data_IF_434493434112
#
_entry.id   IF_434493434112
#
_cell.length_a   1.000
_cell.length_b   1.000
_cell.length_c   1.000
_cell.angle_alpha   90.00
_cell.angle_beta   90.00
_cell.angle_gamma   90.00
#
_symmetry.space_group_name_H-M   'P 1'
#
loop_
_entity.id
_entity.type
_entity.pdbx_description
1 polymer ?
#
# COMPACT_ATOMS: atom_id res chain seq x y z
N UNK A 1 15.19 51.18 -29.14
CA UNK A 1 14.28 51.40 -28.28
C UNK A 1 12.86 50.44 -28.15
N UNK A 2 12.37 49.72 -29.12
CA UNK A 2 11.42 48.87 -28.93
C UNK A 2 12.17 47.25 -28.31
N UNK A 3 13.49 46.61 -28.93
CA UNK A 3 14.05 46.20 -27.83
C UNK A 3 14.53 45.89 -26.47
N UNK A 4 14.64 47.79 -26.19
CA UNK A 4 14.93 47.70 -24.75
C UNK A 4 13.82 47.70 -23.97
N UNK A 5 12.47 48.45 -24.61
CA UNK A 5 11.64 48.36 -24.23
C UNK A 5 10.78 46.93 -23.60
N UNK A 6 10.53 45.87 -24.44
CA UNK A 6 10.44 44.53 -24.43
C UNK A 6 11.47 44.14 -23.39
N UNK A 7 12.97 44.12 -23.33
CA UNK A 7 13.52 43.59 -22.20
C UNK A 7 12.89 44.18 -20.62
N UNK A 8 12.85 45.71 -20.94
CA UNK A 8 12.48 46.30 -19.59
C UNK A 8 10.99 44.93 -19.10
N UNK A 9 9.73 45.34 -20.16
CA UNK A 9 8.13 44.81 -19.60
C UNK A 9 8.88 43.61 -19.09
N UNK A 10 9.26 42.43 -19.42
CA UNK A 10 9.72 41.22 -18.94
C UNK A 10 10.72 41.20 -17.93
N UNK A 11 10.92 42.14 -17.30
CA UNK A 11 11.76 42.55 -16.06
C UNK A 11 11.17 42.21 -14.83
N UNK A 12 11.66 41.08 -13.60
CA UNK A 12 10.59 40.82 -12.54
C UNK A 12 11.10 42.19 -11.55
N UNK A 13 12.14 42.81 -12.09
CA UNK A 13 12.27 44.03 -10.87
C UNK A 13 11.33 45.17 -11.39
N UNK A 14 11.11 45.29 -12.31
CA UNK A 14 10.27 46.70 -13.20
C UNK A 14 8.65 45.91 -12.57
N UNK A 15 8.16 44.59 -13.05
CA UNK A 15 7.13 44.31 -12.71
C UNK A 15 7.12 44.46 -11.04
N UNK A 16 8.03 44.07 -10.35
CA UNK A 16 7.94 44.40 -8.83
C UNK A 16 8.10 45.92 -8.29
N UNK A 17 8.45 46.97 -9.07
CA UNK A 17 8.89 48.03 -8.40
C UNK A 17 7.26 48.47 -8.91
N UNK A 18 6.28 48.10 -10.52
CA UNK A 18 4.92 48.53 -10.38
C UNK A 18 4.22 48.23 -9.81
N UNK A 19 4.70 46.61 -9.14
CA UNK A 19 3.44 45.92 -8.02
C UNK A 19 3.49 47.11 -6.57
N UNK A 20 4.66 47.54 -6.54
CA UNK A 20 4.67 48.38 -5.20
C UNK A 20 4.09 49.75 -5.50
N UNK A 21 4.07 49.96 -6.34
CA UNK A 21 3.23 51.24 -6.80
C UNK A 21 1.57 51.42 -6.57
N UNK A 22 1.18 50.05 -7.68
CA UNK A 22 -0.08 49.67 -7.62
C UNK A 22 -0.84 47.89 -6.68
N UNK A 23 -0.50 48.45 -6.07
CA UNK A 23 -0.98 46.85 -4.84
C UNK A 23 -2.37 46.09 -5.86
N UNK A 24 -3.01 46.80 -6.57
CA UNK A 24 -4.10 46.13 -7.24
C UNK A 24 -3.86 45.97 -8.77
N UNK A 25 -2.59 45.58 -9.02
CA UNK A 25 -2.60 44.76 -10.46
C UNK A 25 -2.04 43.70 -10.20
N UNK A 26 -2.73 42.39 -11.23
CA UNK A 26 -2.91 41.24 -11.18
C UNK A 26 -1.20 41.04 -10.95
N UNK A 27 -0.76 40.02 -10.29
CA UNK A 27 -0.03 38.81 -9.91
C UNK A 27 0.75 37.90 -10.47
N UNK A 28 -0.69 37.53 -11.72
CA UNK A 28 -0.24 36.29 -12.92
C UNK A 28 1.08 36.85 -13.48
N UNK A 29 1.30 37.94 -14.16
CA UNK A 29 2.66 38.59 -14.74
C UNK A 29 3.67 38.51 -13.76
N UNK A 30 3.88 38.51 -12.36
CA UNK A 30 5.14 38.32 -11.92
C UNK A 30 5.11 36.85 -11.54
N UNK A 31 4.16 36.44 -11.56
CA UNK A 31 4.80 34.67 -11.11
C UNK A 31 5.24 33.60 -12.43
N UNK A 32 5.25 34.82 -13.55
CA UNK A 32 5.40 33.80 -15.17
C UNK A 32 6.81 33.42 -15.19
N UNK A 33 7.46 32.73 -14.97
CA UNK A 33 9.17 32.18 -15.24
C UNK A 33 9.70 33.08 -16.37
N UNK A 34 8.69 33.56 -17.70
CA UNK A 34 9.05 34.32 -18.36
C UNK A 34 9.75 35.98 -17.96
N UNK A 35 9.55 36.20 -16.92
CA UNK A 35 9.47 37.33 -16.25
C UNK A 35 11.33 37.30 -15.73
N UNK A 36 11.60 36.25 -15.33
CA UNK A 36 12.87 36.05 -14.30
C UNK A 36 14.26 36.23 -15.03
N UNK A 37 13.91 36.06 -16.78
CA UNK A 37 14.96 36.13 -17.58
C UNK A 37 15.96 34.97 -18.17
N UNK A 38 16.49 34.35 -16.59
CA UNK A 38 17.52 33.25 -16.39
C UNK A 38 17.66 31.96 -16.83
N UNK A 39 15.68 31.57 -16.88
CA UNK A 39 15.67 30.16 -17.41
C UNK A 39 13.72 30.50 -17.56
N UNK A 40 13.14 30.33 -19.66
CA UNK A 40 11.95 30.31 -19.28
C UNK A 40 11.34 29.63 -18.71
N UNK A 41 11.15 28.05 -17.85
CA UNK A 41 10.74 27.36 -17.62
C UNK A 41 10.93 27.27 -15.85
N UNK A 42 11.50 28.24 -15.56
CA UNK A 42 12.28 28.07 -13.83
C UNK A 42 11.26 28.53 -12.96
N UNK A 43 10.17 28.01 -12.25
CA UNK A 43 9.29 28.30 -11.26
C UNK A 43 9.99 28.46 -10.16
N UNK A 44 11.25 28.30 -9.76
CA UNK A 44 11.79 28.16 -8.09
C UNK A 44 11.70 29.62 -7.58
N UNK A 45 12.26 30.67 -8.35
CA UNK A 45 12.17 31.89 -8.00
C UNK A 45 10.45 32.44 -7.98
N UNK A 46 9.55 32.29 -8.83
CA UNK A 46 8.25 32.52 -9.12
C UNK A 46 7.46 32.06 -7.88
N UNK A 47 7.72 30.77 -7.52
CA UNK A 47 6.97 30.18 -6.54
C UNK A 47 7.52 31.15 -4.73
N UNK A 48 8.74 31.05 -4.85
CA UNK A 48 9.29 31.79 -3.65
C UNK A 48 8.51 33.31 -3.60
N UNK A 49 8.65 33.46 -4.67
CA UNK A 49 7.91 35.12 -4.98
C UNK A 49 6.53 35.56 -4.37
N UNK A 50 6.21 34.25 -4.65
CA UNK A 50 4.27 34.05 -4.87
C UNK A 50 4.04 33.78 -3.19
N UNK A 51 4.89 33.25 -2.54
CA UNK A 51 4.83 32.81 -0.91
C UNK A 51 4.98 34.53 0.03
N UNK A 52 6.13 34.68 -0.43
CA UNK A 52 6.26 36.37 0.29
C UNK A 52 5.26 37.17 0.07
N UNK A 53 4.53 37.30 -1.25
CA UNK A 53 3.87 38.11 -1.37
C UNK A 53 2.37 37.76 -1.19
N UNK A 54 2.14 36.26 -0.72
CA UNK A 54 1.16 36.31 -0.11
C UNK A 54 0.93 36.51 1.74
N UNK A 55 2.39 36.34 1.99
CA UNK A 55 2.44 36.65 3.62
C UNK A 55 2.00 38.60 3.48
N UNK A 56 2.85 39.09 2.57
CA UNK A 56 2.97 40.44 3.19
C UNK A 56 1.12 40.90 2.07
N UNK A 57 0.34 40.14 1.75
CA UNK A 57 -1.20 40.48 1.88
C UNK A 57 -1.34 41.10 0.49
N UNK A 58 -0.74 41.00 -0.70
CA UNK A 58 -0.95 41.15 -1.88
C UNK A 58 -2.28 40.49 -2.44
N UNK A 59 -2.92 41.40 -3.24
CA UNK A 59 -3.98 40.60 -3.88
C UNK A 59 -3.80 39.33 -4.41
N UNK A 60 -4.38 38.28 -4.43
CA UNK A 60 -4.12 37.05 -4.64
C UNK A 60 -4.08 36.50 -6.75
N UNK A 61 -2.98 35.72 -7.05
CA UNK A 61 -2.94 35.55 -8.21
C UNK A 61 -4.81 35.09 -8.76
N UNK A 62 -4.85 34.54 -9.95
CA UNK A 62 -5.98 33.69 -10.27
C UNK A 62 -5.89 32.11 -9.33
N UNK A 63 -6.53 31.78 -8.77
CA UNK A 63 -7.03 30.43 -8.51
C UNK A 63 -5.78 29.38 -9.29
N UNK A 64 -6.40 29.65 -10.63
CA UNK A 64 -5.86 28.26 -11.92
C UNK A 64 -4.70 28.73 -11.85
N UNK A 65 -3.82 29.97 -11.46
CA UNK A 65 -2.46 30.54 -11.47
C UNK A 65 -1.65 30.17 -10.76
N UNK A 66 -1.96 30.14 -9.25
CA UNK A 66 -1.44 29.52 -8.36
C UNK A 66 -1.60 28.07 -7.78
N UNK A 67 -2.55 27.42 -8.78
CA UNK A 67 -2.44 25.61 -8.65
C UNK A 67 -1.48 25.22 -9.91
N UNK A 68 -0.99 25.87 -10.89
CA UNK A 68 -0.59 25.91 -12.03
C UNK A 68 1.21 26.11 -11.58
N UNK A 69 1.06 26.83 -10.56
CA UNK A 69 2.25 27.56 -10.08
C UNK A 69 3.39 26.44 -9.42
N UNK A 70 2.05 26.08 -8.08
CA UNK A 70 2.52 24.83 -6.95
C UNK A 70 2.72 23.42 -7.69
N UNK A 71 1.92 22.96 -8.91
CA UNK A 71 2.47 22.06 -10.10
C UNK A 71 3.21 22.11 -10.35
N UNK A 72 3.67 22.95 -11.27
CA UNK A 72 4.93 23.24 -12.47
C UNK A 72 6.21 23.09 -11.13
N UNK A 73 6.46 24.01 -10.10
CA UNK A 73 7.52 23.74 -9.62
C UNK A 73 7.64 22.62 -8.86
N UNK A 74 6.58 21.81 -8.24
CA UNK A 74 6.56 20.38 -7.26
C UNK A 74 7.34 19.52 -8.68
N UNK A 75 6.78 19.84 -9.93
CA UNK A 75 7.40 18.99 -10.82
C UNK A 75 8.79 18.88 -11.50
N UNK A 76 9.30 20.26 -10.93
CA UNK A 76 10.72 20.84 -11.22
C UNK A 76 11.89 20.58 -10.00
N UNK A 77 11.21 20.10 -8.72
CA UNK A 77 11.92 19.51 -7.59
C UNK A 77 11.60 17.65 -8.08
N UNK A 78 10.75 17.04 -8.02
CA UNK A 78 10.79 15.64 -8.66
C UNK A 78 11.80 15.24 -9.60
N UNK A 79 11.60 16.67 -10.66
CA UNK A 79 13.07 16.31 -11.36
C UNK A 79 14.19 15.95 -10.92
N UNK A 80 14.45 16.78 -10.18
CA UNK A 80 15.75 16.94 -9.05
C UNK A 80 15.48 15.52 -7.82
N UNK A 81 15.25 14.91 -7.53
CA UNK A 81 14.85 13.88 -6.98
C UNK A 81 14.38 14.51 -5.48
N UNK A 82 14.00 15.83 -5.25
CA UNK A 82 13.32 16.58 -3.96
C UNK A 82 12.24 16.42 -3.78
N UNK A 83 11.72 14.96 -3.48
CA UNK A 83 10.67 14.78 -3.51
C UNK A 83 9.97 15.30 -1.93
N UNK A 84 10.49 14.98 -1.21
CA UNK A 84 9.75 16.09 0.51
C UNK A 84 9.69 17.43 0.18
N UNK A 85 10.30 18.18 -0.68
CA UNK A 85 9.67 19.29 -1.05
C UNK A 85 8.89 19.75 -1.88
N UNK A 86 8.85 18.56 -3.02
CA UNK A 86 7.63 18.93 -4.20
C UNK A 86 6.10 18.66 -3.01
N UNK A 87 6.70 17.43 -2.38
CA UNK A 87 5.23 17.31 -1.21
C UNK A 87 5.04 18.67 -0.93
N UNK A 88 6.02 19.38 0.06
CA UNK A 88 5.33 20.87 0.78
C UNK A 88 5.38 21.36 -0.36
N UNK A 89 5.49 21.92 -1.36
CA UNK A 89 4.94 22.94 -2.12
C UNK A 89 3.87 22.64 -3.14
N UNK A 90 3.12 21.64 -2.80
CA UNK A 90 1.90 20.79 -3.02
C UNK A 90 0.71 21.15 -1.96
N UNK A 91 1.21 20.75 -0.75
CA UNK A 91 0.55 20.99 0.40
C UNK A 91 0.19 22.86 0.35
N UNK A 92 0.59 23.61 -0.09
CA UNK A 92 -0.10 24.92 -0.21
C UNK A 92 -0.77 24.81 -1.40
N UNK A 93 -1.49 23.93 -2.02
CA UNK A 93 -2.36 23.85 -2.71
C UNK A 93 -3.90 24.42 -2.09
N UNK A 94 -4.95 25.16 -2.55
CA UNK A 94 -5.64 25.47 -1.12
C UNK A 94 -6.86 24.65 -1.35
N UNK A 95 -7.70 24.21 -2.29
CA UNK A 95 -7.99 23.12 -2.69
C UNK A 95 -8.08 21.64 -2.26
N UNK A 96 -8.62 21.26 -1.27
CA UNK A 96 -8.50 19.93 -1.06
C UNK A 96 -8.14 19.06 -1.60
N UNK A 97 -9.46 18.88 -2.44
CA UNK A 97 -9.45 17.45 -3.40
C UNK A 97 -8.12 17.50 -3.93
N UNK A 98 -8.08 19.26 -4.99
CA UNK A 98 -6.53 18.79 -5.83
C UNK A 98 -5.30 18.87 -5.48
N UNK A 99 -5.78 19.10 -3.68
CA UNK A 99 -3.89 18.69 -3.35
C UNK A 99 -3.77 17.38 -3.08
N UNK A 100 -5.09 16.91 -2.71
CA UNK A 100 -4.71 15.30 -2.03
C UNK A 100 -4.98 14.37 -3.81
N UNK A 101 -5.28 14.64 -4.62
CA UNK A 101 -4.66 14.64 -5.63
C UNK A 101 -3.52 14.93 -6.55
N UNK A 102 -2.81 15.60 -6.31
CA UNK A 102 -1.41 16.73 -6.44
C UNK A 102 -0.67 14.90 -5.83
N UNK A 103 -0.85 14.96 -4.24
CA UNK A 103 -0.08 14.28 -3.18
C UNK A 103 -0.14 13.16 -3.94
N UNK A 104 -1.13 12.37 -4.50
CA UNK A 104 -1.44 10.92 -4.81
C UNK A 104 -0.61 10.93 -6.07
N UNK A 105 -0.57 11.76 -7.43
CA UNK A 105 0.01 11.62 -8.35
C UNK A 105 1.32 11.94 -8.11
N UNK A 106 2.17 12.63 -7.09
CA UNK A 106 3.46 12.87 -7.08
C UNK A 106 3.69 11.19 -6.37
N UNK A 107 3.00 10.52 -5.36
CA UNK A 107 3.57 9.52 -4.79
C UNK A 107 3.52 7.85 -6.16
N UNK A 108 2.44 8.25 -6.57
CA UNK A 108 2.39 7.42 -7.87
C UNK A 108 3.33 8.01 -8.88
N UNK A 109 3.90 8.46 -8.95
CA UNK A 109 5.18 9.20 -10.24
C UNK A 109 6.80 8.77 -9.54
N UNK A 110 6.61 8.66 -7.94
CA UNK A 110 8.22 8.29 -7.25
C UNK A 110 7.93 7.03 -6.67
N UNK A 111 7.01 6.04 -7.24
CA UNK A 111 6.73 4.65 -6.69
C UNK A 111 7.97 3.77 -7.24
N UNK A 112 8.49 3.90 -8.48
CA UNK A 112 9.93 3.40 -9.17
C UNK A 112 11.00 3.77 -8.78
N UNK A 113 11.02 5.45 -7.76
CA UNK A 113 12.41 5.66 -7.78
C UNK A 113 12.77 5.41 -5.87
N UNK A 114 11.50 6.01 -5.38
CA UNK A 114 11.44 5.96 -3.79
C UNK A 114 11.91 4.58 -3.05
N UNK A 115 13.23 4.97 -2.09
CA UNK A 115 13.70 4.22 -1.28
C UNK A 115 13.11 4.61 0.01
N UNK A 116 13.55 3.77 1.13
CA UNK A 116 13.33 4.13 2.55
C UNK A 116 13.41 5.46 3.06
N UNK A 117 15.03 5.92 2.69
CA UNK A 117 15.19 7.57 3.09
C UNK A 117 14.52 8.15 2.24
N UNK A 118 13.62 8.46 1.38
CA UNK A 118 12.82 8.85 0.28
C UNK A 118 11.55 9.15 1.37
N UNK A 119 10.74 8.06 1.87
CA UNK A 119 9.65 7.58 2.67
C UNK A 119 10.29 8.15 4.30
N UNK A 120 11.13 8.17 4.37
CA UNK A 120 11.14 8.74 5.68
C UNK A 120 11.48 10.34 5.91
N UNK A 121 11.77 10.82 5.09
CA UNK A 121 12.09 12.40 4.36
C UNK A 121 10.24 13.26 4.13
N UNK A 122 9.71 11.89 3.56
CA UNK A 122 8.28 12.52 3.28
C UNK A 122 7.50 12.35 4.31
N UNK A 123 7.91 11.54 5.27
CA UNK A 123 7.10 11.14 7.05
C UNK A 123 7.69 12.54 7.77
N UNK A 124 8.93 12.53 7.80
CA UNK A 124 9.45 13.44 9.03
C UNK A 124 9.71 15.07 8.40
N UNK A 125 9.99 15.37 7.54
CA UNK A 125 9.76 16.45 6.94
C UNK A 125 9.01 17.04 6.05
N UNK A 126 8.13 16.65 5.33
CA UNK A 126 7.16 16.83 4.59
C UNK A 126 5.52 16.82 5.30
N UNK A 127 5.85 15.60 6.99
CA UNK A 127 4.79 15.33 7.55
C UNK A 127 3.52 14.80 6.55
N UNK A 128 3.83 13.95 5.79
CA UNK A 128 2.58 13.42 4.72
C UNK A 128 1.86 12.86 5.28
N UNK A 129 0.55 12.23 5.79
CA UNK A 129 -0.26 11.50 6.27
C UNK A 129 0.50 9.68 5.84
N UNK A 130 0.05 8.97 6.53
CA UNK A 130 1.15 7.54 6.10
C UNK A 130 -0.15 7.26 5.32
N UNK A 131 -1.04 7.40 4.92
CA UNK A 131 -1.93 6.80 3.66
C UNK A 131 -1.49 6.75 2.66
N UNK A 132 -0.75 7.95 2.11
CA UNK A 132 -0.28 8.60 1.27
C UNK A 132 1.04 8.17 0.83
N UNK A 133 1.51 8.09 2.00
CA UNK A 133 3.33 7.49 1.71
C UNK A 133 2.86 5.98 1.37
N UNK A 134 1.89 5.18 2.67
CA UNK A 134 1.49 3.81 2.07
C UNK A 134 0.62 3.02 0.46
N UNK A 135 0.06 4.35 -0.06
CA UNK A 135 -0.59 4.08 -1.67
C UNK A 135 1.12 4.48 -2.36
N UNK A 136 2.08 5.47 -2.14
CA UNK A 136 3.18 5.02 -2.98
C UNK A 136 3.80 3.57 -3.11
N UNK A 137 3.91 3.04 -1.86
CA UNK A 137 4.60 1.69 -1.27
C UNK A 137 3.88 0.68 -2.08
N UNK A 138 2.05 0.96 -2.13
CA UNK A 138 1.54 -0.13 -2.86
C UNK A 138 1.82 -0.08 -4.45
N UNK A 139 2.07 1.11 -4.98
CA UNK A 139 2.11 1.16 -6.36
C UNK A 139 3.81 1.04 -6.57
N UNK A 140 4.71 1.10 -5.69
CA UNK A 140 6.15 0.11 -6.15
C UNK A 140 6.06 -1.59 -6.02
N UNK A 141 5.14 -1.99 -4.98
CA UNK A 141 4.97 -3.20 -4.64
C UNK A 141 4.27 -3.92 -6.05
N UNK A 142 3.16 -3.13 -6.59
CA UNK A 142 2.59 -3.08 -7.94
C UNK A 142 3.53 -3.54 -9.07
N UNK A 143 4.57 -3.06 -8.95
CA UNK A 143 5.91 -2.87 -10.09
C UNK A 143 6.52 -3.98 -9.84
N UNK A 144 6.65 -4.51 -8.65
CA UNK A 144 7.70 -5.78 -8.23
C UNK A 144 6.64 -7.22 -8.50
N UNK A 145 5.22 -6.98 -8.81
CA UNK A 145 4.12 -8.32 -8.79
C UNK A 145 4.56 -8.46 -7.32
N UNK A 146 4.65 -8.12 -6.23
CA UNK A 146 4.34 -8.15 -4.96
C UNK A 146 3.00 -8.44 -4.39
N UNK A 147 2.36 -9.35 -4.29
CA UNK A 147 0.95 -9.59 -4.05
C UNK A 147 0.72 -9.25 -2.53
N UNK A 148 1.67 -9.95 -1.61
CA UNK A 148 1.16 -9.50 -0.13
C UNK A 148 1.72 -8.40 0.15
N UNK A 149 3.08 -7.57 -0.25
CA UNK A 149 3.46 -6.09 -0.30
C UNK A 149 2.32 -5.29 -0.76
N UNK A 150 1.23 -5.43 -1.69
CA UNK A 150 0.80 -4.81 -2.62
C UNK A 150 -0.66 -4.96 -1.58
N UNK A 151 -1.07 -6.18 -0.77
CA UNK A 151 -2.28 -6.41 -0.26
C UNK A 151 -1.80 -5.56 0.78
N UNK A 152 -0.72 -5.26 1.67
CA UNK A 152 -0.36 -4.97 2.85
C UNK A 152 -0.45 -3.24 2.94
N UNK A 153 0.20 -3.00 1.94
CA UNK A 153 0.09 -1.08 1.84
C UNK A 153 -1.46 -1.12 1.70
N UNK A 154 -2.33 -1.53 0.72
CA UNK A 154 -3.60 -1.38 0.16
C UNK A 154 -4.31 -0.66 1.47
N UNK A 155 -4.08 -1.71 2.63
CA UNK A 155 -4.92 -2.00 3.55
C UNK A 155 -3.98 -0.13 4.65
N UNK A 156 -2.75 -0.50 4.65
CA UNK A 156 -2.31 0.85 5.35
C UNK A 156 -2.73 2.34 4.61
N UNK A 157 -3.04 1.90 3.18
CA UNK A 157 -3.28 3.42 2.31
C UNK A 157 -4.93 3.47 2.69
N UNK A 158 -5.75 2.65 3.29
CA UNK A 158 -7.05 2.68 3.32
C UNK A 158 -7.80 2.36 1.93
N UNK A 159 -7.49 1.75 1.04
CA UNK A 159 -7.54 1.31 -0.35
C UNK A 159 -8.54 -0.09 -0.10
N UNK A 160 -9.51 -0.23 1.20
CA UNK A 160 -10.10 -1.47 1.38
C UNK A 160 -10.57 -2.15 -0.04
N UNK A 161 -10.87 -1.62 -0.43
CA UNK A 161 -11.53 -2.62 -2.04
C UNK A 161 -10.31 -3.39 -2.85
N UNK A 162 -9.33 -2.76 -3.14
CA UNK A 162 -8.57 -2.65 -3.64
C UNK A 162 -7.57 -4.04 -2.82
N UNK A 163 -7.35 -3.70 -1.20
CA UNK A 163 -6.88 -4.99 -0.38
C UNK A 163 -7.81 -6.29 -0.52
N UNK A 164 -9.41 -6.25 -0.21
CA UNK A 164 -9.86 -7.33 -0.22
C UNK A 164 -9.81 -8.37 -1.68
N UNK A 165 -9.85 -6.95 -2.69
CA UNK A 165 -9.70 -7.96 -4.19
C UNK A 165 -8.04 -8.90 -4.11
N UNK A 166 -6.98 -8.13 -3.64
CA UNK A 166 -5.96 -8.53 -4.09
C UNK A 166 -5.85 -9.91 -3.06
N UNK A 167 -6.01 -9.62 -1.80
CA UNK A 167 -6.30 -10.72 -0.48
C UNK A 167 -6.82 -12.02 -1.02
N UNK A 168 -8.24 -11.93 -1.36
CA UNK A 168 -8.81 -12.76 -1.92
C UNK A 168 -9.10 -13.92 -3.06
N UNK A 169 -8.43 -13.12 -4.30
CA UNK A 169 -7.96 -13.63 -5.52
C UNK A 169 -6.49 -14.15 -5.82
N UNK A 170 -5.29 -13.50 -5.17
CA UNK A 170 -3.99 -13.86 -5.00
C UNK A 170 -3.52 -14.45 -3.87
N UNK A 171 -3.47 -13.52 -2.62
CA UNK A 171 -2.74 -13.38 -1.62
C UNK A 171 -3.27 -14.72 -0.73
N UNK A 172 -4.02 -14.24 0.21
CA UNK A 172 -4.71 -15.66 1.06
C UNK A 172 -4.52 -17.35 -0.34
N UNK A 173 -5.17 -17.68 -1.25
CA UNK A 173 -4.76 -18.16 -1.93
C UNK A 173 -3.85 -19.03 -1.78
N UNK A 174 -2.56 -18.46 -2.18
CA UNK A 174 -0.99 -18.46 -2.43
C UNK A 174 -0.80 -19.22 -1.20
N UNK A 175 -0.87 -17.64 0.22
CA UNK A 175 -0.45 -18.41 1.21
C UNK A 175 -1.07 -19.54 1.62
N UNK A 176 -2.34 -20.25 1.40
CA UNK A 176 -2.45 -21.76 1.89
C UNK A 176 -1.63 -22.15 1.28
N UNK A 177 -1.55 -22.46 -0.14
CA UNK A 177 -1.16 -23.21 -0.90
C UNK A 177 0.33 -23.31 -1.08
N UNK A 178 1.51 -22.53 -0.39
CA UNK A 178 2.75 -22.69 0.09
C UNK A 178 2.57 -22.88 1.88
N UNK A 179 1.64 -23.13 2.17
CA UNK A 179 1.56 -23.03 3.86
C UNK A 179 2.07 -21.99 4.84
N UNK A 180 2.11 -20.87 4.25
CA UNK A 180 2.32 -19.96 4.51
C UNK A 180 1.47 -19.21 5.80
N UNK A 181 1.33 -19.53 6.66
CA UNK A 181 0.23 -19.72 7.62
C UNK A 181 0.58 -18.36 8.83
N UNK A 182 1.48 -18.22 8.79
CA UNK A 182 2.44 -16.99 9.73
C UNK A 182 1.69 -15.46 8.92
N UNK A 183 1.99 -15.18 7.80
CA UNK A 183 1.98 -14.10 6.89
C UNK A 183 0.26 -13.88 7.00
N UNK A 184 -0.21 -15.53 6.27
CA UNK A 184 -1.66 -15.18 6.79
C UNK A 184 -2.22 -14.87 8.11
N UNK A 185 -1.94 -15.06 9.13
CA UNK A 185 -1.91 -14.60 10.26
C UNK A 185 -2.03 -13.23 10.43
N UNK A 186 -0.99 -12.69 10.08
CA UNK A 186 -0.41 -11.29 10.32
C UNK A 186 -1.46 -10.30 9.70
N UNK A 187 -1.62 -10.69 8.30
CA UNK A 187 -2.70 -10.04 7.02
C UNK A 187 -4.20 -9.85 8.14
N UNK A 188 -4.30 -11.89 8.06
CA UNK A 188 -5.85 -11.68 8.85
C UNK A 188 -5.78 -10.61 9.90
N UNK A 189 -5.24 -10.86 11.01
CA UNK A 189 -5.30 -9.35 12.21
C UNK A 189 -5.95 -8.53 11.44
N UNK A 190 -5.06 -7.31 10.74
CA UNK A 190 -5.31 -6.36 10.17
C UNK A 190 -6.34 -6.73 9.48
N UNK A 191 -7.12 -7.60 8.82
CA UNK A 191 -8.08 -7.24 8.07
C UNK A 191 -9.28 -7.64 9.02
N UNK A 192 -9.73 -8.31 9.70
CA UNK A 192 -10.47 -8.18 11.14
C UNK A 192 -10.44 -6.94 11.91
N UNK A 193 -9.60 -6.08 12.06
CA UNK A 193 -9.69 -4.99 12.80
C UNK A 193 -10.24 -3.58 12.07
N UNK A 194 -10.37 -3.77 10.31
CA UNK A 194 -10.99 -3.16 9.30
C UNK A 194 -12.59 -3.74 9.13
N UNK A 195 -12.82 -5.02 9.04
CA UNK A 195 -13.93 -6.20 8.61
C UNK A 195 -14.97 -5.39 8.29
N UNK A 196 -15.81 -4.73 9.18
CA UNK A 196 -16.89 -3.84 9.36
C UNK A 196 -17.15 -2.96 8.08
N UNK A 197 -16.06 -2.47 7.68
CA UNK A 197 -16.20 -1.29 6.86
C UNK A 197 -16.19 -1.88 5.12
N UNK A 198 -15.11 -2.97 4.84
CA UNK A 198 -15.15 -4.43 4.06
C UNK A 198 -16.37 -4.69 3.28
N UNK A 199 -16.88 -4.32 2.06
CA UNK A 199 -18.16 -4.91 1.54
C UNK A 199 -17.82 -6.54 1.31
N UNK A 200 -19.07 -7.44 1.94
CA UNK A 200 -18.96 -8.76 1.02
C UNK A 200 -17.81 -9.27 1.90
N UNK A 201 -16.87 -9.62 2.92
CA UNK A 201 -16.05 -9.77 3.74
C UNK A 201 -16.21 -11.00 4.09
N UNK A 202 -17.45 -11.52 4.72
CA UNK A 202 -17.81 -13.00 4.89
C UNK A 202 -17.50 -14.14 3.88
N UNK A 203 -18.23 -14.09 2.39
CA UNK A 203 -18.05 -15.16 1.59
C UNK A 203 -16.78 -14.59 0.78
N UNK A 204 -15.78 -13.56 0.92
CA UNK A 204 -14.49 -13.59 0.66
C UNK A 204 -13.64 -14.15 1.37
N UNK A 205 -13.19 -12.61 1.91
CA UNK A 205 -11.78 -13.07 2.70
C UNK A 205 -11.53 -13.54 4.29
N UNK A 206 -13.38 -13.56 4.72
CA UNK A 206 -13.39 -14.17 6.16
C UNK A 206 -13.05 -16.19 6.10
N UNK A 207 -13.72 -16.60 4.66
CA UNK A 207 -13.43 -17.88 4.63
C UNK A 207 -11.50 -18.51 4.77
N UNK A 208 -10.42 -17.25 4.29
CA UNK A 208 -9.46 -17.52 4.54
C UNK A 208 -8.85 -17.39 6.07
N UNK A 209 -9.58 -16.23 7.03
CA UNK A 209 -9.28 -15.74 8.14
C UNK A 209 -9.89 -17.05 9.05
N UNK A 210 -11.20 -17.85 8.79
CA UNK A 210 -11.68 -18.58 9.61
C UNK A 210 -10.80 -19.90 10.14
N UNK A 211 -10.43 -19.93 8.38
CA UNK A 211 -9.40 -21.18 8.46
C UNK A 211 -8.23 -21.20 9.07
N UNK A 212 -7.22 -19.96 9.26
CA UNK A 212 -6.24 -19.90 10.13
C UNK A 212 -6.68 -19.40 11.34
N UNK A 213 -7.87 -19.35 11.80
CA UNK A 213 -8.05 -19.44 13.28
C UNK A 213 -8.37 -20.85 13.73
N UNK A 214 -9.02 -21.71 12.61
CA UNK A 214 -9.37 -23.44 13.38
C UNK A 214 -8.09 -23.88 13.57
N UNK A 215 -6.54 -23.94 12.27
CA UNK A 215 -5.40 -24.53 12.46
C UNK A 215 -4.83 -23.62 13.72
N UNK A 216 -4.63 -22.51 13.69
CA UNK A 216 -4.17 -21.74 15.06
C UNK A 216 -4.56 -22.59 16.42
N UNK A 217 -6.15 -22.39 16.52
CA UNK A 217 -7.03 -22.84 17.36
C UNK A 217 -6.52 -24.47 17.92
N UNK A 218 -6.28 -25.08 16.75
CA UNK A 218 -5.89 -26.82 16.56
C UNK A 218 -4.72 -26.87 17.30
N UNK A 219 -3.58 -26.23 17.32
CA UNK A 219 -2.40 -26.54 17.54
C UNK A 219 -1.94 -25.95 19.12
N UNK A 220 -2.98 -24.99 19.83
CA UNK A 220 -3.23 -24.18 20.85
C UNK A 220 -3.81 -25.51 22.01
N UNK A 221 -4.92 -26.58 21.28
CA UNK A 221 -5.30 -27.24 22.47
C UNK A 221 -5.18 -27.93 23.46
N UNK A 222 -5.60 -27.55 24.52
CA UNK A 222 -5.26 -28.71 25.46
C UNK A 222 -6.71 -29.19 26.27
N UNK A 223 -7.96 -28.83 25.82
CA UNK A 223 -9.09 -29.84 26.42
C UNK A 223 -9.94 -30.22 25.11
N UNK A 224 -10.98 -31.14 25.74
CA UNK A 224 -12.14 -31.64 24.42
C UNK A 224 -12.96 -30.65 23.97
N UNK A 225 -13.02 -30.14 25.19
CA UNK A 225 -14.19 -29.79 24.87
C UNK A 225 -14.42 -27.77 23.74
N UNK A 226 -12.93 -27.62 23.82
CA UNK A 226 -12.54 -26.79 22.83
C UNK A 226 -12.37 -27.20 21.88
N UNK A 227 -12.28 -28.52 21.42
CA UNK A 227 -12.29 -29.15 20.31
C UNK A 227 -13.59 -29.41 19.18
N UNK A 228 -14.59 -29.05 20.41
CA UNK A 228 -15.71 -29.16 19.79
C UNK A 228 -16.27 -27.95 19.37
N UNK A 229 -16.00 -26.59 19.96
CA UNK A 229 -16.22 -25.56 19.19
C UNK A 229 -15.40 -25.70 17.48
N UNK A 230 -14.81 -26.35 17.78
CA UNK A 230 -13.67 -25.77 16.82
C UNK A 230 -14.28 -26.83 15.64
N UNK A 231 -14.67 -27.93 16.04
CA UNK A 231 -15.76 -28.43 15.12
C UNK A 231 -16.82 -28.38 14.33
N UNK A 232 -17.34 -27.19 15.53
CA UNK A 232 -18.98 -26.37 14.84
C UNK A 232 -18.56 -25.26 13.82
N UNK A 233 -17.33 -24.49 14.40
CA UNK A 233 -16.69 -23.71 13.31
C UNK A 233 -16.40 -24.61 11.90
N UNK A 234 -15.75 -25.34 12.16
CA UNK A 234 -15.26 -26.07 10.60
C UNK A 234 -16.72 -26.63 9.92
N UNK A 235 -17.65 -26.78 10.56
CA UNK A 235 -18.55 -26.98 9.64
C UNK A 235 -19.57 -26.21 9.05
N UNK A 236 -19.31 -24.80 9.54
CA UNK A 236 -19.78 -23.59 9.39
C UNK A 236 -18.59 -23.34 8.23
N UNK A 237 -17.59 -23.45 7.94
CA UNK A 237 -16.44 -23.46 7.04
C UNK A 237 -16.62 -24.40 5.87
N UNK A 238 -16.91 -25.44 6.29
CA UNK A 238 -17.21 -26.11 4.78
C UNK A 238 -18.51 -25.66 4.03
N UNK A 239 -19.82 -25.20 4.50
CA UNK A 239 -20.58 -24.91 3.97
C UNK A 239 -20.48 -23.77 3.20
N UNK A 240 -19.67 -22.79 3.40
CA UNK A 240 -19.11 -21.07 3.10
C UNK A 240 -18.35 -21.76 1.75
N UNK A 241 -17.16 -22.64 2.31
CA UNK A 241 -15.97 -23.06 1.37
C UNK A 241 -16.51 -23.76 -0.09
N UNK A 242 -17.92 -24.51 -0.34
CA UNK A 242 -18.66 -24.71 -1.29
C UNK A 242 -19.57 -23.86 -1.76
N UNK A 243 -19.64 -23.02 -1.52
CA UNK A 243 -20.65 -21.70 -1.85
C UNK A 243 -19.56 -20.83 -1.98
N UNK A 244 -18.17 -20.97 -2.14
CA UNK A 244 -17.30 -19.91 -2.06
C UNK A 244 -16.85 -19.73 -3.77
N UNK A 245 -16.72 -18.13 -4.46
CA UNK A 245 -16.49 -17.60 -5.86
C UNK A 245 -15.42 -18.49 -5.91
N UNK A 246 -15.10 -19.10 -7.19
CA UNK A 246 -13.59 -19.79 -7.55
C UNK A 246 -13.37 -19.26 -8.99
N UNK A 247 -12.67 -18.17 -9.15
CA UNK A 247 -12.57 -17.57 -10.24
C UNK A 247 -10.60 -17.92 -10.88
N UNK A 248 -9.95 -18.28 -9.90
CA UNK A 248 -8.93 -18.88 -10.54
C UNK A 248 -8.35 -20.43 -10.23
N UNK A 249 -7.37 -21.30 -11.32
CA UNK A 249 -7.52 -22.34 -10.99
C UNK A 249 -6.63 -22.19 -9.52
N UNK A 250 -5.71 -20.83 -8.79
CA UNK A 250 -5.13 -20.91 -7.67
C UNK A 250 -6.15 -21.09 -6.36
N UNK A 251 -7.40 -20.54 -6.47
CA UNK A 251 -8.30 -20.63 -5.71
C UNK A 251 -9.28 -21.83 -5.43
N UNK A 252 -9.45 -22.30 -6.75
CA UNK A 252 -9.87 -24.02 -7.11
C UNK A 252 -8.98 -24.95 -5.88
N UNK A 253 -7.73 -24.72 -5.94
CA UNK A 253 -6.46 -25.73 -5.41
C UNK A 253 -6.28 -25.06 -4.27
N UNK A 254 -6.33 -23.40 -3.84
CA UNK A 254 -6.78 -23.53 -2.36
C UNK A 254 -7.88 -24.25 -1.62
N UNK A 255 -8.95 -23.67 -2.16
CA UNK A 255 -10.18 -23.96 -1.37
C UNK A 255 -10.43 -25.67 -1.23
N UNK A 256 -9.88 -26.42 -2.43
CA UNK A 256 -9.58 -27.83 -2.06
C UNK A 256 -8.51 -28.22 -0.98
N UNK A 257 -7.70 -27.58 -0.54
CA UNK A 257 -6.69 -27.90 0.37
C UNK A 257 -7.38 -27.45 1.35
N UNK A 258 -7.99 -26.56 1.64
CA UNK A 258 -8.98 -26.32 3.01
C UNK A 258 -10.34 -27.17 3.24
N UNK A 259 -10.71 -27.63 1.96
CA UNK A 259 -11.86 -28.08 2.53
C UNK A 259 -11.53 -29.54 3.03
N UNK A 260 -10.57 -30.31 2.10
CA UNK A 260 -9.67 -31.82 2.78
C UNK A 260 -8.86 -31.52 3.71
N UNK A 261 -8.74 -30.46 4.29
CA UNK A 261 -8.35 -30.36 6.16
C UNK A 261 -9.41 -29.49 6.72
N UNK A 262 -10.30 -29.43 6.20
CA UNK A 262 -11.69 -29.26 7.00
C UNK A 262 -12.51 -30.74 7.04
N UNK A 263 -12.40 -31.46 6.52
CA UNK A 263 -13.14 -32.50 5.75
C UNK A 263 -12.47 -33.64 6.82
N UNK A 264 -11.26 -33.53 6.79
CA UNK A 264 -10.34 -34.63 7.79
C UNK A 264 -10.60 -34.44 9.08
N UNK A 265 -10.78 -33.08 9.57
CA UNK A 265 -10.89 -32.67 10.99
C UNK A 265 -12.60 -33.00 11.66
N UNK A 266 -13.35 -32.56 10.42
CA UNK A 266 -14.63 -33.40 11.11
C UNK A 266 -15.01 -34.99 11.51
N UNK A 267 -14.52 -35.43 10.08
CA UNK A 267 -14.44 -36.93 10.09
C UNK A 267 -13.87 -37.57 11.25
N UNK A 268 -12.65 -37.04 11.60
CA UNK A 268 -11.78 -37.25 12.32
C UNK A 268 -12.19 -37.55 13.97
N UNK A 269 -12.83 -36.27 14.13
CA UNK A 269 -13.46 -36.42 15.71
C UNK A 269 -14.83 -36.85 15.55
N UNK A 270 -15.79 -37.05 14.89
CA UNK A 270 -16.99 -37.90 14.60
C UNK A 270 -16.71 -38.97 14.54
N UNK A 271 -15.97 -39.45 13.94
CA UNK A 271 -15.10 -41.02 14.02
C UNK A 271 -15.10 -41.65 15.45
N UNK A 272 -13.91 -40.58 15.65
CA UNK A 272 -13.50 -40.65 17.82
C UNK A 272 -15.11 -41.05 18.70
N UNK A 273 -16.05 -40.11 18.30
CA UNK A 273 -17.08 -40.19 19.23
C UNK A 273 -18.02 -41.13 18.97
N UNK A 274 -18.37 -41.69 18.02
CA UNK A 274 -18.74 -42.71 17.36
C UNK A 274 -18.39 -44.49 18.29
N UNK A 275 -17.10 -43.97 18.21
CA UNK A 275 -16.56 -45.45 18.90
C UNK A 275 -16.05 -45.08 20.80
N UNK A 276 -16.74 -43.89 21.25
CA UNK A 276 -16.22 -43.66 22.42
C UNK A 276 -15.10 -43.64 22.96
N UNK A 277 -14.12 -43.32 21.83
CA UNK A 277 -12.50 -43.71 22.34
C UNK A 277 -12.29 -42.18 22.41
N UNK A 278 -11.08 -41.87 24.04
CA UNK A 278 -10.44 -40.68 23.94
C UNK A 278 -9.72 -40.66 23.31
N UNK A 279 -9.35 -39.55 22.29
CA UNK A 279 -8.46 -39.13 21.55
C UNK A 279 -7.12 -39.00 22.20
N UNK A 280 -6.50 -39.72 21.79
CA UNK A 280 -5.18 -40.16 22.18
C UNK A 280 -4.07 -39.17 21.27
N UNK A 281 -3.18 -38.01 22.70
CA UNK A 281 -2.29 -37.69 21.93
C UNK A 281 -1.67 -38.11 20.82
N UNK A 282 -1.52 -39.24 20.53
CA UNK A 282 -0.75 -39.89 19.18
C UNK A 282 -1.51 -39.67 18.18
N UNK A 283 -2.93 -39.74 18.53
CA UNK A 283 -3.87 -39.62 16.92
C UNK A 283 -3.90 -38.53 16.34
N UNK A 284 -3.74 -37.64 17.59
CA UNK A 284 -3.62 -35.71 16.82
C UNK A 284 -2.40 -35.54 16.45
N UNK A 285 -1.72 -36.64 16.76
CA UNK A 285 -0.34 -35.72 16.11
C UNK A 285 -0.03 -36.94 14.75
N UNK A 286 -0.89 -37.76 14.73
CA UNK A 286 -0.59 -39.06 13.32
C UNK A 286 -1.59 -38.10 11.76
N UNK A 287 -2.97 -37.52 12.68
CA UNK A 287 -3.55 -36.70 11.61
C UNK A 287 -2.76 -35.21 11.58
N UNK A 288 -1.62 -34.90 12.09
CA UNK A 288 -0.38 -34.06 11.83
C UNK A 288 0.37 -34.37 10.53
N UNK A 289 0.94 -35.08 11.46
CA UNK A 289 1.76 -36.39 10.70
C UNK A 289 1.63 -36.82 8.83
N UNK A 290 0.18 -36.84 9.06
CA UNK A 290 0.00 -37.75 7.49
C UNK A 290 -0.60 -36.31 6.78
N UNK A 291 -0.33 -35.13 7.04
CA UNK A 291 -0.24 -33.86 6.41
C UNK A 291 1.00 -33.44 5.54
N UNK A 292 2.25 -33.82 6.44
CA UNK A 292 3.79 -34.20 5.85
C UNK A 292 3.77 -34.64 4.15
N UNK A 293 2.22 -34.09 3.15
CA UNK A 293 2.82 -35.12 1.54
C UNK A 293 3.28 -34.07 0.85
N UNK A 294 4.40 -34.18 0.71
CA UNK A 294 5.55 -33.58 -0.52
C UNK A 294 4.93 -32.98 -1.47
N UNK A 295 5.66 -31.78 -1.60
CA UNK A 295 5.44 -31.64 -3.20
C UNK A 295 6.55 -31.75 -3.71
N UNK A 296 6.80 -32.96 -4.36
CA UNK A 296 8.17 -33.30 -5.54
C UNK A 296 7.26 -33.06 -6.90
N UNK A 297 7.30 -31.84 -7.37
CA UNK A 297 6.75 -31.29 -8.87
C UNK A 297 8.40 -30.81 -9.18
N UNK A 298 9.13 -31.65 -10.53
CA UNK A 298 10.54 -31.31 -10.75
C UNK A 298 9.89 -30.04 -11.25
N UNK A 299 10.44 -29.26 -10.74
CA UNK A 299 10.38 -27.59 -11.24
C UNK A 299 12.22 -27.65 -12.15
N UNK A 300 11.74 -28.19 -13.48
CA UNK A 300 12.96 -27.31 -13.57
C UNK A 300 13.30 -26.23 -14.33
N UNK A 301 14.01 -25.28 -13.22
CA UNK A 301 14.58 -23.88 -13.79
C UNK A 301 15.80 -23.80 -13.40
N UNK A 302 16.58 -23.53 -14.32
CA UNK A 302 18.34 -23.23 -14.35
C UNK A 302 18.28 -22.05 -14.29
N UNK A 303 19.31 -21.27 -13.02
CA UNK A 303 19.87 -20.13 -13.09
C UNK A 303 19.75 -19.27 -11.88
N UNK A 304 19.89 -18.78 -11.15
CA UNK A 304 21.44 -18.23 -11.26
C UNK A 304 21.68 -18.17 -9.52
N UNK A 305 22.95 -18.52 -8.80
CA UNK A 305 22.86 -18.65 -7.63
C UNK A 305 23.55 -17.25 -7.68
N UNK A 306 24.15 -15.95 -6.02
CA UNK A 306 24.55 -15.43 -6.25
C UNK A 306 24.99 -15.11 -4.76
N UNK A 307 25.49 -15.77 -3.47
CA UNK A 307 26.35 -15.65 -2.59
C UNK A 307 25.98 -14.26 -1.74
N UNK A 308 25.30 -14.74 -0.60
CA UNK A 308 25.66 -13.21 0.34
C UNK A 308 26.48 -14.02 1.09
N UNK A 309 27.82 -13.20 1.49
CA UNK A 309 29.03 -13.63 2.60
C UNK A 309 28.85 -12.99 3.50
N UNK A 310 29.01 -13.50 4.55
CA UNK A 310 28.96 -13.58 6.04
C UNK A 310 29.99 -13.01 6.40
N UNK A 311 30.06 -11.80 6.66
CA UNK A 311 31.00 -10.81 7.87
C UNK A 311 31.28 -11.25 9.31
N UNK A 312 32.02 -12.41 9.31
CA UNK A 312 32.17 -12.46 10.74
C UNK A 312 33.43 -11.16 11.43
N UNK A 313 32.97 -9.96 12.09
CA UNK A 313 33.94 -9.34 12.94
C UNK A 313 34.45 -10.58 14.24
N UNK A 314 36.03 -10.32 14.37
CA UNK A 314 37.17 -10.79 15.34
C UNK A 314 37.74 -9.74 15.54
N UNK A 315 38.03 -9.95 17.15
CA UNK A 315 38.92 -8.56 17.54
C UNK A 315 40.57 -8.86 17.28
N UNK A 316 41.15 -7.43 16.64
CA UNK A 316 41.80 -7.22 17.34
C UNK A 316 42.65 -5.20 17.46
#
# INVERSE_FOLDING_TARGET
MRKAEHTLKCNIFYELIQLACDPSRSLDAVLEPSCTGIHPMDYHLCWHLWFILRILRFKHPSESAEHALHIRYAEQLCQMELYHLAAIVLMHISDSLSRNNALNELGDRIADKADEETYIKLSTIARLPDYIIARSRYMRAKLEDDGAKMCLYALQGGMLDEAHSIFFEKVAPNMIISDDYESLGQLSGLFEEVSDQIPAWGPGGQIFTDFYRIKKRLEEIGDDEEVKEIIEWAHSLELRLVAMPVNSPIQRLAATVMSKYVFKLIYGYEGTETENLPLSYEDKLEIASDLEILPNFPMDSAASSTLIVTCKNGDQ
#
